data_IF_076124812932
#
_entry.id   IF_076124812932
#
_cell.length_a   1.000
_cell.length_b   1.000
_cell.length_c   1.000
_cell.angle_alpha   90.00
_cell.angle_beta   90.00
_cell.angle_gamma   90.00
#
_symmetry.space_group_name_H-M   'P 1'
#
loop_
_entity.id
_entity.type
_entity.pdbx_description
1 polymer ?
#
# COMPACT_ATOMS: atom_id res chain seq x y z
N UNK A 1 -34.49 29.36 -11.00
CA UNK A 1 -32.28 29.27 -10.91
C UNK A 1 -32.24 27.47 -10.46
N UNK A 2 -31.57 26.87 -11.65
CA UNK A 2 -31.65 25.70 -11.83
C UNK A 2 -30.84 25.31 -11.09
N UNK A 3 -31.56 24.05 -10.29
CA UNK A 3 -31.06 22.41 -9.63
C UNK A 3 -31.06 21.61 -10.34
N UNK A 4 -29.41 21.34 -11.25
CA UNK A 4 -29.41 20.51 -11.93
C UNK A 4 -28.57 19.80 -11.06
N UNK A 5 -28.12 18.60 -10.49
CA UNK A 5 -26.84 17.61 -9.98
C UNK A 5 -26.09 18.66 -8.61
N UNK A 6 -27.10 18.54 -7.50
CA UNK A 6 -26.82 18.60 -6.07
C UNK A 6 -25.34 18.78 -5.40
N UNK A 7 -24.29 19.55 -6.42
CA UNK A 7 -22.92 19.61 -5.69
C UNK A 7 -22.65 21.07 -5.65
N UNK A 8 -22.30 21.64 -4.19
CA UNK A 8 -22.04 22.59 -3.91
C UNK A 8 -20.45 22.98 -3.60
N UNK A 9 -20.46 23.91 -4.53
CA UNK A 9 -18.98 24.33 -4.46
C UNK A 9 -18.92 25.58 -3.71
N UNK A 10 -17.85 25.78 -2.78
CA UNK A 10 -17.31 27.26 -2.13
C UNK A 10 -17.10 28.45 -3.40
N UNK A 11 -16.98 29.40 -2.83
CA UNK A 11 -16.84 30.47 -3.92
C UNK A 11 -14.87 30.42 -4.28
N UNK A 12 -14.15 30.07 -3.39
CA UNK A 12 -12.84 29.88 -3.71
C UNK A 12 -12.89 28.58 -5.02
N UNK A 13 -13.65 27.60 -4.36
CA UNK A 13 -13.60 26.11 -5.55
C UNK A 13 -14.23 27.08 -6.74
N UNK A 14 -15.21 27.73 -6.94
CA UNK A 14 -15.95 27.98 -8.25
C UNK A 14 -15.04 29.11 -8.94
N UNK A 15 -13.94 30.05 -7.78
CA UNK A 15 -12.93 30.57 -8.64
C UNK A 15 -11.92 29.92 -9.35
N UNK A 16 -11.61 28.64 -8.75
CA UNK A 16 -10.26 28.03 -9.30
C UNK A 16 -11.06 27.32 -10.34
N UNK A 17 -11.98 26.71 -10.44
CA UNK A 17 -12.99 26.38 -11.59
C UNK A 17 -13.05 27.22 -13.14
N UNK A 18 -12.84 28.20 -12.82
CA UNK A 18 -13.15 29.58 -13.95
C UNK A 18 -11.78 30.41 -14.27
N UNK A 19 -10.31 29.58 -13.49
CA UNK A 19 -8.90 29.61 -14.01
C UNK A 19 -8.62 30.95 -12.84
N UNK A 20 -8.63 31.71 -11.92
CA UNK A 20 -8.40 32.52 -11.03
C UNK A 20 -6.52 31.62 -10.56
N UNK A 21 -6.58 30.88 -10.32
CA UNK A 21 -5.24 30.25 -9.77
C UNK A 21 -4.81 29.46 -11.16
N UNK A 22 -4.85 30.06 -12.22
CA UNK A 22 -3.99 29.23 -13.74
C UNK A 22 -4.55 28.06 -14.00
N UNK A 23 -4.20 27.95 -14.91
CA UNK A 23 -4.12 26.20 -15.85
C UNK A 23 -4.18 25.41 -15.38
N UNK A 24 -3.34 24.79 -14.50
CA UNK A 24 -3.36 23.50 -14.12
C UNK A 24 -3.64 23.58 -12.72
N UNK A 25 -4.14 24.21 -11.89
CA UNK A 25 -5.15 24.48 -11.11
C UNK A 25 -6.86 24.12 -11.36
N UNK A 26 -7.05 25.15 -12.58
CA UNK A 26 -8.32 25.05 -13.13
C UNK A 26 -8.57 23.50 -13.47
N UNK A 27 -8.00 23.20 -14.50
CA UNK A 27 -7.77 21.68 -14.86
C UNK A 27 -7.88 20.85 -13.58
N UNK A 28 -6.91 20.54 -12.86
CA UNK A 28 -7.04 19.60 -11.39
C UNK A 28 -8.15 20.03 -10.94
N UNK A 29 -9.29 20.61 -10.43
CA UNK A 29 -10.58 21.18 -10.25
C UNK A 29 -11.69 20.65 -10.78
N UNK A 30 -11.43 20.95 -12.34
CA UNK A 30 -12.84 19.88 -12.73
C UNK A 30 -12.60 18.47 -13.38
N UNK A 31 -11.12 18.14 -12.79
CA UNK A 31 -11.24 16.33 -12.50
C UNK A 31 -12.05 16.15 -11.41
N UNK A 32 -11.38 16.69 -10.50
CA UNK A 32 -12.29 16.95 -9.22
C UNK A 32 -14.01 16.98 -8.85
N UNK A 33 -14.11 17.69 -9.53
CA UNK A 33 -15.89 18.01 -9.93
C UNK A 33 -16.38 17.38 -10.70
N UNK A 34 -15.76 16.78 -11.75
CA UNK A 34 -16.05 15.50 -12.53
C UNK A 34 -16.05 14.63 -11.75
N UNK A 35 -15.53 13.87 -11.16
CA UNK A 35 -15.59 12.80 -10.30
C UNK A 35 -16.28 13.08 -8.96
N UNK A 36 -17.04 14.23 -8.33
CA UNK A 36 -17.90 14.57 -7.58
C UNK A 36 -18.92 14.32 -8.21
N UNK A 37 -19.35 14.90 -9.43
CA UNK A 37 -20.35 14.51 -10.14
C UNK A 37 -20.87 12.98 -10.34
N UNK A 38 -19.99 12.55 -11.21
CA UNK A 38 -19.74 11.15 -11.02
C UNK A 38 -20.20 9.90 -9.90
N UNK A 39 -20.04 10.57 -8.41
CA UNK A 39 -19.99 9.60 -7.44
C UNK A 39 -21.19 10.19 -6.98
N UNK A 40 -21.85 11.28 -7.12
CA UNK A 40 -22.72 11.42 -6.20
C UNK A 40 -22.31 12.47 -5.15
N UNK A 41 -21.14 13.04 -5.34
CA UNK A 41 -20.51 13.70 -3.61
C UNK A 41 -21.37 15.58 -3.75
N UNK A 42 -22.07 15.22 -2.35
CA UNK A 42 -22.71 16.68 -2.58
C UNK A 42 -21.69 17.93 -1.78
N UNK A 43 -20.33 18.02 -2.53
CA UNK A 43 -19.34 18.71 -1.82
C UNK A 43 -17.97 18.18 -2.04
N UNK A 44 -17.00 19.35 -2.60
CA UNK A 44 -15.43 19.08 -2.10
C UNK A 44 -15.37 19.10 -0.72
N UNK A 45 -13.85 18.10 -0.63
CA UNK A 45 -13.50 18.40 1.10
C UNK A 45 -12.17 18.76 0.75
N UNK A 46 -11.12 19.53 1.83
CA UNK A 46 -10.24 20.10 1.81
C UNK A 46 -9.31 17.89 2.17
N UNK A 47 -8.03 18.67 1.81
CA UNK A 47 -7.27 17.21 1.92
C UNK A 47 -5.75 17.51 2.41
N UNK A 48 -5.57 17.16 3.68
CA UNK A 48 -4.25 17.35 4.55
C UNK A 48 -2.98 16.68 4.13
N UNK A 49 -3.27 15.57 3.23
CA UNK A 49 -1.85 15.28 2.51
C UNK A 49 -2.52 14.27 1.51
N UNK A 50 -1.64 14.12 -0.07
CA UNK A 50 -1.95 13.36 -0.82
C UNK A 50 -0.55 12.41 -0.82
N UNK A 51 -0.70 11.02 -1.09
CA UNK A 51 -0.25 10.06 -2.03
C UNK A 51 -0.26 9.47 -3.73
N UNK A 52 0.42 10.07 -4.20
CA UNK A 52 0.73 10.06 -5.79
C UNK A 52 0.58 8.59 -6.35
N UNK A 53 0.13 7.92 -7.19
CA UNK A 53 0.47 6.35 -7.57
C UNK A 53 0.76 6.81 -8.74
N UNK A 54 1.22 5.77 -9.79
CA UNK A 54 1.69 5.36 -11.20
C UNK A 54 3.44 6.15 -11.15
N UNK A 55 3.57 5.62 -10.47
CA UNK A 55 5.45 6.65 -10.43
C UNK A 55 6.39 5.53 -11.11
N UNK A 56 6.16 4.34 -11.16
CA UNK A 56 6.86 3.49 -12.01
C UNK A 56 6.71 3.58 -13.41
N UNK A 57 7.82 3.75 -13.73
CA UNK A 57 8.01 3.92 -15.60
C UNK A 57 7.85 3.20 -16.12
N UNK A 58 7.35 1.88 -15.62
CA UNK A 58 7.04 0.97 -16.13
C UNK A 58 5.58 0.69 -16.26
N UNK A 59 4.66 1.46 -15.42
CA UNK A 59 3.52 1.67 -15.86
C UNK A 59 3.08 2.97 -16.42
N UNK A 60 3.86 3.69 -15.97
CA UNK A 60 3.45 5.11 -16.89
C UNK A 60 3.66 5.69 -17.82
N UNK A 61 4.87 4.90 -18.09
CA UNK A 61 5.20 5.06 -19.96
C UNK A 61 5.53 6.20 -20.67
N UNK A 62 5.49 6.52 -21.32
CA UNK A 62 6.36 7.49 -22.55
C UNK A 62 4.51 8.72 -22.35
N UNK A 63 3.92 8.15 -22.07
CA UNK A 63 2.19 9.09 -22.24
C UNK A 63 2.64 9.60 -21.47
N UNK A 64 2.42 8.92 -20.11
CA UNK A 64 2.02 9.54 -18.87
C UNK A 64 3.24 10.42 -18.51
N UNK A 65 4.45 10.09 -18.49
CA UNK A 65 5.47 11.38 -18.63
C UNK A 65 5.49 12.47 -19.49
N UNK A 66 4.34 12.24 -20.79
CA UNK A 66 4.43 13.19 -21.53
C UNK A 66 3.61 14.17 -20.73
N UNK A 67 2.52 13.50 -20.40
CA UNK A 67 1.10 13.83 -19.30
C UNK A 67 1.75 14.95 -18.30
N UNK A 68 2.84 14.70 -17.61
CA UNK A 68 2.96 15.02 -16.14
C UNK A 68 4.05 16.25 -16.72
N UNK A 69 4.71 16.41 -17.86
CA UNK A 69 5.49 17.79 -18.35
C UNK A 69 4.79 18.89 -18.96
N UNK A 70 3.09 18.03 -19.57
CA UNK A 70 2.40 18.63 -19.59
C UNK A 70 1.79 19.64 -18.60
N UNK A 71 1.12 18.97 -17.66
CA UNK A 71 1.07 20.24 -16.19
C UNK A 71 1.97 20.33 -15.64
N UNK A 72 3.16 20.27 -15.58
CA UNK A 72 4.79 21.18 -15.15
C UNK A 72 4.77 22.06 -16.09
N UNK A 73 4.46 22.46 -17.72
CA UNK A 73 4.42 23.64 -18.57
C UNK A 73 3.64 24.27 -18.26
N UNK A 74 2.32 23.81 -17.45
CA UNK A 74 0.72 24.82 -17.47
C UNK A 74 0.95 25.32 -15.64
N UNK A 75 2.03 24.90 -15.26
CA UNK A 75 2.51 25.87 -13.86
C UNK A 75 2.00 24.81 -12.56
N UNK A 76 1.90 23.70 -13.21
CA UNK A 76 1.40 22.56 -12.04
C UNK A 76 2.43 22.91 -10.67
N UNK A 77 1.84 22.80 -9.26
CA UNK A 77 2.17 22.93 -8.32
C UNK A 77 1.19 22.02 -7.28
N UNK A 78 1.54 21.14 -6.62
CA UNK A 78 1.03 20.81 -5.23
C UNK A 78 0.99 21.80 -3.96
N UNK A 79 -0.44 22.29 -3.42
CA UNK A 79 -0.67 22.86 -2.19
C UNK A 79 -0.74 22.24 -0.88
N UNK A 80 -0.52 21.04 -0.88
CA UNK A 80 -0.73 20.01 0.33
C UNK A 80 0.82 18.78 0.33
N UNK A 81 1.25 18.22 1.73
CA UNK A 81 2.22 17.60 1.49
C UNK A 81 1.78 16.58 1.09
N UNK A 82 2.54 16.53 -0.25
CA UNK A 82 2.58 14.95 -1.26
C UNK A 82 3.83 14.41 -1.52
N UNK A 83 3.66 12.99 -1.37
CA UNK A 83 4.05 11.90 -1.21
C UNK A 83 4.29 11.25 -2.64
N UNK A 84 4.84 9.98 -2.86
CA UNK A 84 5.28 9.08 -3.94
C UNK A 84 5.22 7.69 -3.76
N UNK A 85 4.01 6.89 -4.46
CA UNK A 85 4.26 5.48 -4.40
C UNK A 85 5.73 4.75 -4.66
N UNK A 86 6.23 3.87 -4.52
CA UNK A 86 7.40 3.21 -5.09
C UNK A 86 7.76 3.39 -6.71
N UNK A 87 8.44 4.09 -6.83
CA UNK A 87 9.20 3.80 -8.40
C UNK A 87 9.70 2.27 -8.55
N UNK A 88 9.63 2.29 -10.04
CA UNK A 88 10.25 1.07 -10.69
C UNK A 88 11.48 0.72 -10.36
N UNK A 89 12.26 1.44 -10.13
CA UNK A 89 13.47 0.55 -9.24
C UNK A 89 13.92 1.49 -7.85
N UNK A 90 15.14 1.12 -7.78
CA UNK A 90 16.16 1.81 -6.37
C UNK A 90 16.61 3.26 -7.17
N UNK A 91 16.47 3.90 -6.71
CA UNK A 91 16.69 5.16 -7.74
C UNK A 91 18.68 5.63 -7.71
N UNK A 92 19.33 5.05 -6.79
CA UNK A 92 20.60 4.95 -6.21
C UNK A 92 21.41 3.34 -7.18
N UNK A 93 20.89 2.17 -6.55
CA UNK A 93 20.93 1.28 -6.57
C UNK A 93 20.69 0.54 -7.90
N UNK A 94 19.85 0.68 -8.71
CA UNK A 94 19.32 0.08 -9.98
C UNK A 94 20.69 -0.67 -10.59
N UNK A 95 21.95 -0.53 -11.10
CA UNK A 95 23.00 -1.22 -11.60
C UNK A 95 22.88 -1.90 -11.12
N UNK A 96 23.24 -2.17 -9.98
CA UNK A 96 23.65 -3.26 -9.01
C UNK A 96 22.58 -4.48 -8.96
N UNK A 97 21.09 -3.99 -9.03
CA UNK A 97 19.79 -4.68 -9.38
C UNK A 97 19.91 -5.59 -10.43
N UNK A 98 20.36 -5.06 -11.41
CA UNK A 98 20.33 -5.54 -13.10
C UNK A 98 19.53 -5.01 -13.80
N UNK A 99 18.77 -3.31 -13.49
CA UNK A 99 18.71 -3.05 -14.24
C UNK A 99 19.15 -2.00 -15.34
N UNK A 100 18.65 -1.92 -16.77
CA UNK A 100 18.99 -1.09 -17.92
C UNK A 100 19.16 0.96 -17.53
N UNK A 101 20.37 0.66 -18.27
CA UNK A 101 20.36 2.50 -18.06
C UNK A 101 19.21 3.71 -18.49
N UNK A 102 19.03 2.84 -19.88
CA UNK A 102 17.69 3.00 -20.91
C UNK A 102 16.11 3.49 -20.04
N UNK A 103 16.00 1.92 -18.96
CA UNK A 103 14.70 2.55 -18.17
C UNK A 103 15.39 3.15 -16.57
N UNK A 104 16.16 3.58 -16.27
CA UNK A 104 16.95 4.49 -15.40
C UNK A 104 16.63 5.59 -15.59
N UNK A 105 16.64 5.89 -16.90
CA UNK A 105 17.00 7.64 -17.15
C UNK A 105 15.50 7.71 -17.33
N UNK A 106 14.44 6.94 -17.75
CA UNK A 106 13.31 7.83 -17.68
C UNK A 106 12.75 7.46 -16.37
N UNK A 107 12.86 6.90 -16.09
CA UNK A 107 12.52 6.92 -14.26
C UNK A 107 12.53 7.86 -13.80
N UNK A 108 14.02 8.14 -13.90
CA UNK A 108 14.90 9.63 -13.27
C UNK A 108 13.92 10.88 -13.80
N UNK A 109 13.61 10.81 -15.42
CA UNK A 109 12.79 11.99 -15.46
C UNK A 109 11.23 12.16 -15.11
N UNK A 110 10.97 10.74 -14.59
CA UNK A 110 9.23 10.38 -13.94
C UNK A 110 9.52 11.27 -12.50
N UNK A 111 10.72 10.78 -12.29
CA UNK A 111 10.78 11.87 -10.29
C UNK A 111 11.32 13.19 -10.74
N UNK A 112 11.55 13.73 -11.59
CA UNK A 112 12.47 14.74 -11.69
C UNK A 112 11.33 16.02 -11.95
N UNK A 113 10.17 15.46 -12.63
CA UNK A 113 8.81 16.41 -13.12
C UNK A 113 8.25 16.66 -11.72
N UNK A 114 8.19 15.34 -10.52
CA UNK A 114 7.11 15.08 -9.77
C UNK A 114 7.88 16.17 -8.59
N UNK A 115 8.87 15.91 -8.28
CA UNK A 115 9.88 17.08 -7.77
C UNK A 115 9.89 18.48 -8.14
N UNK A 116 9.63 18.63 -9.20
CA UNK A 116 9.99 20.32 -10.10
C UNK A 116 7.94 20.70 -9.72
N UNK A 117 7.08 19.79 -9.86
CA UNK A 117 5.89 20.07 -8.81
C UNK A 117 5.57 20.64 -7.80
N UNK A 118 6.70 20.53 -6.75
CA UNK A 118 6.44 20.60 -5.30
C UNK A 118 6.29 19.29 -4.89
N UNK A 119 6.79 18.16 -4.86
CA UNK A 119 6.16 17.10 -4.68
C UNK A 119 7.57 16.22 -3.87
N UNK A 120 7.68 15.78 -2.28
CA UNK A 120 8.45 14.91 -1.64
C UNK A 120 8.97 13.80 -2.09
N UNK A 121 9.69 13.22 -3.15
CA UNK A 121 10.46 12.35 -3.74
C UNK A 121 10.50 11.04 -2.75
N UNK A 122 9.62 11.39 -1.59
CA UNK A 122 9.89 10.04 -1.07
C UNK A 122 8.65 8.72 -1.63
N UNK A 123 9.76 8.00 -2.07
CA UNK A 123 9.06 7.00 -2.75
C UNK A 123 8.85 5.39 -2.02
N UNK A 124 7.13 5.92 -1.34
CA UNK A 124 6.87 4.49 -0.56
C UNK A 124 5.85 4.12 -0.60
N UNK A 125 5.34 2.95 -0.33
CA UNK A 125 3.98 2.46 -0.46
C UNK A 125 3.79 2.68 1.68
N UNK A 126 4.86 3.18 2.48
CA UNK A 126 4.36 2.80 3.45
C UNK A 126 4.47 4.86 3.99
N UNK A 127 3.83 5.65 3.65
CA UNK A 127 3.99 6.50 4.09
C UNK A 127 3.80 7.05 5.58
N UNK A 128 3.50 6.31 6.27
CA UNK A 128 2.89 6.22 7.73
C UNK A 128 3.82 5.57 8.50
N UNK A 129 5.32 4.85 7.93
CA UNK A 129 6.64 4.78 8.66
C UNK A 129 7.17 5.84 9.00
N UNK A 130 6.92 6.49 8.25
CA UNK A 130 8.10 8.28 7.67
C UNK A 130 7.51 8.98 8.83
N UNK A 131 5.99 8.76 9.40
CA UNK A 131 5.61 9.86 9.78
C UNK A 131 4.10 10.65 9.30
N UNK A 132 3.72 10.64 7.98
CA UNK A 132 2.83 11.07 7.56
C UNK A 132 1.95 10.06 7.67
N UNK A 133 1.30 10.74 9.26
CA UNK A 133 0.18 9.70 10.15
C UNK A 133 -1.08 10.96 10.54
N UNK A 134 -1.94 11.31 9.73
CA UNK A 134 -3.49 11.93 9.33
C UNK A 134 -3.84 11.71 10.54
N UNK A 135 -4.41 12.83 10.87
CA UNK A 135 -5.13 12.41 12.32
C UNK A 135 -6.64 11.70 12.23
N UNK A 136 -7.58 11.46 13.19
CA UNK A 136 -8.71 10.65 13.26
C UNK A 136 -9.66 11.18 12.79
N UNK A 137 -10.67 11.27 11.25
CA UNK A 137 -11.25 11.85 10.93
C UNK A 137 -10.97 12.77 9.92
N UNK A 138 -9.22 12.85 9.64
CA UNK A 138 -9.00 14.09 8.82
C UNK A 138 -8.80 13.66 7.29
N UNK A 139 -9.31 14.29 6.34
CA UNK A 139 -9.30 13.43 4.93
C UNK A 139 -8.30 14.07 4.02
N UNK A 140 -7.75 13.19 3.56
CA UNK A 140 -6.89 12.82 2.66
C UNK A 140 -7.20 11.97 1.12
N UNK A 141 -6.30 12.34 0.21
CA UNK A 141 -6.21 11.45 -1.30
C UNK A 141 -5.17 10.78 -1.56
N UNK A 142 -5.10 9.55 -0.84
CA UNK A 142 -3.84 8.46 -1.11
C UNK A 142 -4.40 7.63 -2.35
N UNK A 143 -3.71 7.39 -3.07
CA UNK A 143 -3.44 6.18 -4.12
C UNK A 143 -2.90 4.64 -4.13
N UNK A 144 -2.34 4.81 -2.65
CA UNK A 144 -1.67 3.30 -2.78
C UNK A 144 -2.79 2.19 -1.94
N UNK A 145 -3.24 1.16 -2.13
CA UNK A 145 -4.04 0.52 -1.85
C UNK A 145 -4.09 0.01 -0.21
N UNK A 146 -2.65 -0.19 -0.45
CA UNK A 146 -2.70 -0.85 1.30
C UNK A 146 -2.45 0.25 2.02
N UNK A 147 -1.92 1.51 1.90
CA UNK A 147 -1.67 2.65 2.26
C UNK A 147 -3.19 3.36 3.35
N UNK A 148 -4.10 3.68 1.77
CA UNK A 148 -5.46 3.46 1.70
C UNK A 148 -6.07 2.74 2.95
N UNK A 149 -5.69 1.56 3.22
CA UNK A 149 -6.51 0.24 3.76
C UNK A 149 -6.12 0.99 5.38
N UNK A 150 -4.33 1.04 5.29
CA UNK A 150 -4.14 1.52 6.70
C UNK A 150 -4.61 2.52 7.62
N UNK A 151 -4.79 4.01 6.20
CA UNK A 151 -5.25 5.01 6.72
C UNK A 151 -6.41 5.04 7.72
N UNK A 152 -7.29 4.47 6.59
CA UNK A 152 -8.75 4.35 7.01
C UNK A 152 -8.97 3.52 8.32
N UNK A 153 -8.55 2.17 8.35
CA UNK A 153 -8.63 1.58 9.40
C UNK A 153 -8.12 2.03 10.47
N UNK A 154 -6.41 1.98 10.71
CA UNK A 154 -5.76 2.18 11.97
C UNK A 154 -5.54 3.69 12.29
N UNK A 155 -5.32 4.50 11.01
CA UNK A 155 -5.40 5.77 11.65
C UNK A 155 -6.39 6.75 11.92
N UNK A 156 -7.43 5.98 10.86
CA UNK A 156 -9.51 6.29 11.31
C UNK A 156 -8.94 7.80 10.29
N UNK A 157 -8.31 7.60 9.59
CA UNK A 157 -8.33 9.25 8.18
C UNK A 157 -9.69 8.62 7.17
N UNK A 158 -9.68 9.31 6.49
CA UNK A 158 -10.73 9.63 5.09
C UNK A 158 -10.05 9.60 4.00
N UNK A 159 -10.23 8.71 3.23
CA UNK A 159 -9.84 8.54 2.19
C UNK A 159 -10.63 7.39 1.24
N UNK A 160 -10.46 7.95 0.00
CA UNK A 160 -11.16 6.84 -1.05
C UNK A 160 -9.77 5.90 -1.59
N UNK A 161 -9.67 4.95 -2.67
CA UNK A 161 -9.15 4.39 -3.23
C UNK A 161 -8.80 5.51 -4.34
N UNK A 162 -7.85 6.26 -4.55
CA UNK A 162 -7.53 7.38 -5.76
C UNK A 162 -7.22 6.96 -6.92
N UNK A 163 -7.16 7.32 -7.86
CA UNK A 163 -5.99 7.18 -8.99
C UNK A 163 -4.97 8.05 -9.01
N UNK A 164 -4.10 7.71 -9.81
CA UNK A 164 -3.05 8.59 -10.32
C UNK A 164 -2.94 9.59 -10.33
N UNK A 165 -3.79 10.39 -11.87
CA UNK A 165 -4.53 11.57 -11.83
C UNK A 165 -5.63 12.48 -11.12
N UNK A 166 -6.30 11.78 -10.07
CA UNK A 166 -7.27 12.09 -9.22
C UNK A 166 -6.48 13.04 -8.00
N UNK A 167 -5.19 11.48 -7.71
CA UNK A 167 -4.39 12.27 -6.34
C UNK A 167 -3.83 13.26 -6.90
N UNK A 168 -2.97 12.77 -8.02
CA UNK A 168 -2.22 14.33 -8.21
C UNK A 168 -3.55 15.85 -8.71
N UNK A 169 -4.10 15.81 -9.00
CA UNK A 169 -5.21 16.50 -8.88
C UNK A 169 -5.31 17.53 -7.70
N UNK A 170 -5.97 16.07 -7.03
CA UNK A 170 -6.19 16.48 -5.52
C UNK A 170 -5.02 17.20 -4.97
N UNK A 171 -3.80 17.18 -4.91
CA UNK A 171 -2.87 17.62 -4.47
C UNK A 171 -2.38 19.20 -4.98
N UNK A 172 -2.82 19.63 -6.47
CA UNK A 172 -2.80 20.79 -6.88
C UNK A 172 -3.54 21.49 -6.40
N UNK A 173 -4.84 21.25 -6.07
CA UNK A 173 -6.15 22.22 -5.87
C UNK A 173 -6.18 22.07 -4.56
N UNK A 174 -5.66 20.74 -3.62
CA UNK A 174 -5.86 20.91 -2.64
C UNK A 174 -7.78 20.28 -2.04
N UNK A 175 -8.18 19.62 -2.78
CA UNK A 175 -9.49 19.35 -2.57
C UNK A 175 -9.54 18.17 -3.44
N UNK A 176 -10.18 16.88 -2.56
CA UNK A 176 -11.05 16.10 -3.39
C UNK A 176 -12.39 16.16 -3.21
N UNK A 177 -13.23 15.02 -3.71
CA UNK A 177 -14.51 15.01 -3.57
C UNK A 177 -15.09 14.32 -2.41
N UNK A 178 -16.44 14.89 -1.52
CA UNK A 178 -17.19 13.78 -0.20
C UNK A 178 -17.87 12.97 -0.44
N UNK A 179 -17.30 11.94 -1.13
CA UNK A 179 -18.15 10.73 -1.61
C UNK A 179 -17.67 9.22 -0.57
N UNK A 180 -17.92 8.16 -0.95
CA UNK A 180 -17.25 7.12 -0.74
C UNK A 180 -17.22 6.90 0.49
N UNK A 181 -15.89 6.52 1.29
CA UNK A 181 -15.24 6.41 3.15
C UNK A 181 -15.03 8.00 3.67
N UNK A 182 -15.25 8.91 2.65
CA UNK A 182 -15.50 10.33 3.49
C UNK A 182 -16.34 10.19 3.95
N UNK A 183 -18.09 9.84 4.01
CA UNK A 183 -18.86 9.46 4.41
C UNK A 183 -18.95 8.48 5.49
N UNK A 184 -19.37 9.00 6.14
CA UNK A 184 -19.88 8.19 7.98
C UNK A 184 -21.00 6.54 7.58
N UNK A 185 -21.72 7.02 6.69
CA UNK A 185 -22.55 5.63 6.45
C UNK A 185 -22.19 5.19 5.72
N UNK A 186 -20.91 5.23 4.82
CA UNK A 186 -20.04 4.42 4.00
C UNK A 186 -19.29 3.35 4.70
N UNK A 187 -18.91 4.03 5.61
CA UNK A 187 -17.67 2.96 6.50
C UNK A 187 -18.26 1.92 7.66
N UNK A 188 -19.38 1.96 7.72
CA UNK A 188 -20.61 1.27 8.64
C UNK A 188 -19.28 -0.46 7.95
N UNK A 189 -19.69 -1.15 8.85
CA UNK A 189 -19.12 -2.81 8.46
C UNK A 189 -20.48 -3.76 8.31
N UNK A 190 -20.81 -4.05 7.16
CA UNK A 190 -21.73 -4.82 6.44
C UNK A 190 -21.35 -6.51 7.08
N UNK A 191 -20.15 -6.90 7.13
CA UNK A 191 -19.62 -7.78 7.42
C UNK A 191 -19.00 -8.19 8.86
N UNK A 192 -19.64 -9.38 9.41
CA UNK A 192 -19.18 -9.67 10.89
C UNK A 192 -18.07 -11.03 10.43
N UNK A 193 -16.59 -10.69 10.60
CA UNK A 193 -15.69 -11.87 10.53
C UNK A 193 -15.24 -12.04 12.11
N UNK A 194 -16.21 -13.79 12.56
CA UNK A 194 -15.48 -14.15 13.95
C UNK A 194 -14.17 -15.01 13.28
N UNK A 195 -12.92 -14.26 14.20
CA UNK A 195 -11.70 -15.28 13.60
C UNK A 195 -11.39 -16.48 14.84
N UNK A 196 -11.61 -17.61 14.79
CA UNK A 196 -11.22 -18.62 16.20
C UNK A 196 -10.14 -20.03 15.87
N UNK A 197 -9.02 -19.38 14.64
CA UNK A 197 -8.25 -19.48 14.54
C UNK A 197 -6.89 -18.96 15.26
N UNK A 198 -5.76 -19.33 15.59
CA UNK A 198 -4.84 -18.65 15.82
C UNK A 198 -4.05 -17.40 14.72
N UNK A 199 -3.76 -16.45 15.27
CA UNK A 199 -2.97 -15.54 14.33
C UNK A 199 -1.93 -15.64 14.80
N UNK A 200 -0.60 -16.01 14.33
CA UNK A 200 0.93 -16.19 14.99
C UNK A 200 1.74 -14.96 14.49
N UNK A 201 2.24 -15.16 13.08
CA UNK A 201 2.44 -15.10 11.93
C UNK A 201 2.15 -13.49 11.14
N UNK A 202 3.05 -13.03 10.54
CA UNK A 202 2.02 -11.79 9.59
C UNK A 202 1.88 -12.38 8.12
N UNK A 203 2.35 -13.37 7.91
CA UNK A 203 1.82 -14.17 6.55
C UNK A 203 0.20 -14.87 7.19
N UNK A 204 0.09 -15.56 8.65
CA UNK A 204 -1.17 -15.40 8.82
C UNK A 204 -2.31 -14.70 8.95
N UNK A 205 -2.01 -13.15 8.99
CA UNK A 205 -2.73 -12.30 8.84
C UNK A 205 -2.88 -11.47 7.66
N UNK A 206 -1.84 -12.15 6.80
CA UNK A 206 -2.22 -11.78 5.18
C UNK A 206 -3.06 -13.30 4.61
N UNK A 207 -3.03 -13.80 4.66
CA UNK A 207 -3.79 -15.19 4.90
C UNK A 207 -5.38 -15.05 5.07
N UNK A 208 -5.55 -14.50 6.09
CA UNK A 208 -6.42 -14.37 6.53
C UNK A 208 -7.56 -12.80 5.37
N UNK A 209 -6.48 -11.78 5.51
CA UNK A 209 -7.23 -11.19 4.41
C UNK A 209 -7.06 -11.12 3.18
N UNK A 210 -6.30 -11.68 2.38
CA UNK A 210 -6.71 -12.63 1.76
C UNK A 210 -7.87 -13.61 1.31
N UNK A 211 -8.30 -14.07 2.11
CA UNK A 211 -9.43 -14.79 2.33
C UNK A 211 -10.80 -14.51 2.34
N UNK A 212 -10.43 -13.03 3.65
CA UNK A 212 -11.97 -12.15 3.18
C UNK A 212 -12.07 -10.83 2.12
N UNK A 213 -10.85 -10.53 2.09
CA UNK A 213 -11.04 -9.93 0.77
C UNK A 213 -11.59 -10.49 -0.67
N UNK A 214 -11.23 -11.86 -0.37
CA UNK A 214 -12.05 -12.21 -1.81
C UNK A 214 -13.82 -12.66 -1.64
N UNK A 215 -14.20 -12.57 -0.27
CA UNK A 215 -15.12 -12.76 0.29
C UNK A 215 -16.39 -11.79 0.03
N UNK A 216 -15.85 -10.95 0.76
CA UNK A 216 -16.16 -9.35 0.92
C UNK A 216 -16.18 -8.11 -0.20
N UNK A 217 -15.32 -8.23 -0.99
CA UNK A 217 -14.85 -7.74 -2.48
C UNK A 217 -14.84 -6.49 -1.97
N UNK A 218 -15.43 -5.08 -2.18
CA UNK A 218 -15.35 -3.82 -2.09
C UNK A 218 -16.09 -3.41 -0.19
N UNK A 219 -16.60 -4.51 0.01
CA UNK A 219 -17.61 -4.44 1.33
C UNK A 219 -16.70 -4.14 2.26
N UNK A 220 -17.02 -3.74 3.80
CA UNK A 220 -16.54 -3.03 4.77
C UNK A 220 -16.52 -4.38 6.06
N UNK A 221 -15.45 -5.13 6.53
CA UNK A 221 -15.32 -6.40 7.25
C UNK A 221 -15.37 -5.26 8.74
N UNK A 222 -15.80 -6.15 10.13
CA UNK A 222 -15.59 -6.21 11.12
C UNK A 222 -15.12 -7.54 12.00
N UNK A 223 -13.67 -7.76 11.91
CA UNK A 223 -13.25 -8.77 12.93
C UNK A 223 -13.20 -8.67 13.93
N UNK A 224 -13.73 -10.30 14.55
CA UNK A 224 -13.81 -10.33 16.28
C UNK A 224 -12.56 -11.42 15.96
N UNK A 225 -12.04 -10.88 17.29
CA UNK A 225 -11.04 -11.83 17.20
C UNK A 225 -10.59 -12.90 18.75
N UNK A 226 -10.69 -13.83 18.57
CA UNK A 226 -10.66 -15.28 20.24
C UNK A 226 -9.65 -15.26 20.47
N UNK A 227 -8.42 -14.73 19.94
CA UNK A 227 -6.94 -15.33 20.36
C UNK A 227 -7.01 -14.21 21.15
N UNK A 228 -6.14 -14.08 22.04
CA UNK A 228 -5.65 -13.33 23.41
C UNK A 228 -4.40 -12.60 23.20
N UNK A 229 -3.39 -13.29 21.80
CA UNK A 229 -2.20 -13.00 21.61
C UNK A 229 -2.56 -11.66 20.75
N UNK A 230 -3.87 -11.63 20.38
CA UNK A 230 -4.08 -10.34 19.18
C UNK A 230 -4.62 -9.25 20.12
N UNK A 231 -4.76 -8.97 21.22
CA UNK A 231 -4.93 -7.97 21.86
C UNK A 231 -3.85 -7.22 21.56
N UNK A 232 -4.37 -5.87 21.72
CA UNK A 232 -3.62 -4.51 21.72
C UNK A 232 -3.51 -4.00 23.61
N UNK A 233 -2.51 -4.13 23.57
CA UNK A 233 -2.01 -3.43 25.24
C UNK A 233 -2.84 -1.99 25.24
N UNK A 234 -2.21 -1.23 24.48
CA UNK A 234 -2.95 0.21 24.22
C UNK A 234 -2.94 0.66 22.60
N UNK A 235 -4.01 0.90 22.46
CA UNK A 235 -4.46 0.96 20.65
C UNK A 235 -3.71 2.19 20.30
N UNK A 236 -3.15 3.12 21.36
CA UNK A 236 -2.72 4.50 20.91
C UNK A 236 -1.00 4.34 20.26
N UNK A 237 -0.88 3.06 21.17
CA UNK A 237 0.92 2.72 20.63
C UNK A 237 0.62 2.37 19.07
N UNK A 238 -0.42 2.10 18.11
CA UNK A 238 -0.16 2.02 17.16
C UNK A 238 -0.23 2.98 15.93
N UNK A 239 0.66 3.67 15.49
CA UNK A 239 1.35 3.02 14.66
C UNK A 239 2.61 1.89 14.64
N UNK A 240 3.21 2.42 15.79
CA UNK A 240 4.35 2.04 16.45
C UNK A 240 4.75 0.77 17.39
N UNK A 241 3.64 -0.03 17.46
CA UNK A 241 3.44 -1.15 18.31
C UNK A 241 3.84 -2.68 17.02
N UNK A 242 4.93 -3.81 17.25
CA UNK A 242 4.67 -4.82 16.65
C UNK A 242 3.53 -5.64 16.05
N UNK A 243 2.35 -5.35 16.39
CA UNK A 243 0.76 -5.29 15.94
C UNK A 243 0.77 -4.55 14.33
N UNK A 244 1.36 -3.40 14.56
CA UNK A 244 1.07 -2.42 12.88
C UNK A 244 1.61 -3.68 11.76
N UNK A 245 2.60 -4.33 12.08
CA UNK A 245 3.14 -5.08 10.71
C UNK A 245 2.05 -6.24 10.13
N UNK A 246 1.18 -6.49 11.35
CA UNK A 246 0.07 -7.59 11.22
C UNK A 246 -1.02 -6.92 10.58
N UNK A 247 -1.33 -6.00 11.04
CA UNK A 247 -2.61 -5.02 10.53
C UNK A 247 -2.32 -4.42 9.30
N UNK A 248 -1.40 -3.75 8.97
CA UNK A 248 -0.43 -3.54 7.82
C UNK A 248 -0.70 -4.76 6.80
N UNK A 249 -0.12 -6.10 7.20
CA UNK A 249 -0.17 -7.15 6.21
C UNK A 249 -1.84 -7.45 5.76
N UNK A 250 -2.45 -7.74 6.98
CA UNK A 250 -3.95 -7.84 6.99
C UNK A 250 -4.57 -6.79 5.80
N UNK A 251 -4.83 -5.33 6.15
CA UNK A 251 -5.42 -4.90 4.94
C UNK A 251 -4.88 -4.36 3.53
N UNK A 252 -3.29 -4.39 3.15
CA UNK A 252 -3.17 -5.27 2.23
C UNK A 252 -3.45 -6.46 1.51
N UNK A 253 -3.34 -7.55 2.37
CA UNK A 253 -3.83 -8.61 1.53
C UNK A 253 -5.29 -8.37 1.58
N UNK A 254 -6.39 -7.75 1.68
CA UNK A 254 -7.64 -7.79 1.31
C UNK A 254 -7.66 -6.49 0.31
N UNK A 255 -7.01 -5.72 0.39
CA UNK A 255 -6.73 -4.38 -0.67
C UNK A 255 -6.17 -5.22 -2.10
N UNK A 256 -5.61 -5.83 -1.98
CA UNK A 256 -5.28 -6.44 -3.51
C UNK A 256 -6.03 -7.68 -3.89
N UNK A 257 -6.91 -8.49 -2.63
CA UNK A 257 -7.31 -9.79 -3.64
C UNK A 257 -8.91 -9.13 -3.81
N UNK A 258 -9.84 -8.08 -2.56
CA UNK A 258 -11.38 -7.93 -2.90
C UNK A 258 -11.50 -5.80 -2.98
N UNK A 259 -10.40 -5.41 -2.95
CA UNK A 259 -10.38 -4.42 -3.31
C UNK A 259 -11.10 -3.57 -1.89
N UNK A 260 -11.46 -3.96 -0.57
CA UNK A 260 -11.11 -3.85 0.70
C UNK A 260 -10.18 -1.99 1.37
N UNK A 261 -10.90 -1.04 1.43
CA UNK A 261 -10.38 -0.32 1.68
C UNK A 261 -10.48 0.20 2.96
N UNK A 262 -11.46 0.12 3.64
CA UNK A 262 -11.58 0.19 5.32
C UNK A 262 -12.35 -1.36 5.78
N UNK A 263 -11.46 -1.56 7.16
CA UNK A 263 -12.23 -2.56 7.86
C UNK A 263 -11.82 -2.18 9.24
N UNK A 264 -12.52 -3.05 9.93
CA UNK A 264 -12.28 -2.50 11.32
C UNK A 264 -12.08 -3.92 12.46
N UNK A 265 -11.75 -3.68 13.46
CA UNK A 265 -11.16 -4.70 14.54
C UNK A 265 -11.85 -4.32 15.91
N UNK A 266 -12.72 -5.09 16.57
CA UNK A 266 -13.42 -4.79 17.79
C UNK A 266 -12.43 -4.41 18.70
N UNK A 267 -12.64 -3.56 19.41
CA UNK A 267 -12.13 -2.69 20.53
C UNK A 267 -10.44 -2.54 19.74
N UNK A 268 -10.11 -2.13 19.37
CA UNK A 268 -8.67 -1.94 18.02
C UNK A 268 -8.79 -0.39 17.42
N UNK A 269 -9.17 -0.62 16.35
CA UNK A 269 -9.47 0.17 15.12
C UNK A 269 -10.21 1.23 15.73
N UNK A 270 -9.60 2.69 15.52
CA UNK A 270 -10.53 3.93 16.09
C UNK A 270 -11.97 3.79 16.20
N UNK A 271 -12.60 3.77 14.60
CA UNK A 271 -13.98 3.72 15.23
C UNK A 271 -15.05 2.68 15.86
N UNK A 272 -14.30 1.37 15.72
CA UNK A 272 -14.54 0.12 16.34
C UNK A 272 -14.81 0.24 17.82
N UNK A 273 -13.63 0.99 18.57
CA UNK A 273 -13.46 1.34 19.84
C UNK A 273 -14.60 2.55 19.98
N UNK A 274 -15.58 3.41 19.18
CA UNK A 274 -16.03 4.62 19.67
C UNK A 274 -17.71 3.74 19.48
N UNK A 275 -17.50 2.29 19.26
CA UNK A 275 -18.85 1.54 18.92
C UNK A 275 -19.57 2.24 18.04
N UNK A 276 -20.64 1.03 17.41
CA UNK A 276 -21.52 1.44 16.39
C UNK A 276 -21.42 1.27 15.00
N UNK A 277 -20.09 0.18 14.43
CA UNK A 277 -19.61 0.06 13.83
C UNK A 277 -20.29 -0.94 13.13
N UNK A 278 -20.95 -1.63 13.49
CA UNK A 278 -21.67 -2.80 12.65
C UNK A 278 -23.05 -2.78 12.29
N UNK A 279 -23.40 -2.75 11.19
CA UNK A 279 -24.81 -2.80 10.88
C UNK A 279 -25.79 -4.10 11.38
N UNK A 280 -26.53 -3.61 11.67
CA UNK A 280 -27.43 -4.82 12.59
C UNK A 280 -28.15 -5.74 11.49
N UNK A 281 -27.80 -5.84 9.61
CA UNK A 281 -28.25 -6.88 8.98
C UNK A 281 -26.71 -7.55 8.16
N UNK A 282 -25.72 -7.12 9.35
CA UNK A 282 -24.56 -7.74 9.34
C UNK A 282 -24.55 -9.07 8.79
N UNK A 283 -23.69 -9.38 7.26
CA UNK A 283 -23.29 -11.12 7.32
C UNK A 283 -22.36 -11.71 7.68
N UNK A 284 -22.60 -12.70 8.51
CA UNK A 284 -21.72 -13.45 9.28
C UNK A 284 -20.34 -14.57 8.53
N UNK A 285 -19.45 -14.12 8.92
CA UNK A 285 -18.27 -14.95 8.52
C UNK A 285 -17.30 -15.40 9.20
N UNK A 286 -17.11 -16.96 9.89
CA UNK A 286 -16.43 -17.62 10.26
C UNK A 286 -15.04 -17.99 9.87
N UNK A 287 -13.92 -18.28 10.46
CA UNK A 287 -12.56 -18.39 9.83
C UNK A 287 -12.23 -19.27 11.07
N UNK A 288 -12.22 -20.40 10.57
CA UNK A 288 -11.73 -21.43 11.71
C UNK A 288 -10.13 -22.25 10.72
N UNK A 289 -9.91 -21.57 10.16
CA UNK A 289 -8.74 -22.01 9.45
C UNK A 289 -7.88 -21.50 8.45
N UNK A 290 -6.66 -21.04 8.18
CA UNK A 290 -6.35 -20.00 7.33
C UNK A 290 -5.58 -21.07 6.13
N UNK A 291 -5.68 -22.74 6.14
CA UNK A 291 -4.60 -23.33 5.32
C UNK A 291 -5.64 -22.87 4.05
N UNK A 292 -6.09 -22.88 3.63
CA UNK A 292 -7.14 -22.19 2.55
C UNK A 292 -6.56 -21.04 1.93
N UNK A 293 -6.16 -20.16 2.41
CA UNK A 293 -5.14 -19.24 2.32
C UNK A 293 -4.01 -19.27 1.74
N UNK A 294 -3.36 -20.06 2.62
CA UNK A 294 -2.11 -20.49 2.34
C UNK A 294 -1.52 -21.37 0.85
N UNK A 295 -2.53 -22.11 0.69
CA UNK A 295 -2.91 -23.12 -0.49
C UNK A 295 -3.20 -22.02 -1.74
N UNK A 296 -4.02 -21.26 -1.79
CA UNK A 296 -4.47 -20.13 -3.00
C UNK A 296 -3.47 -19.31 -3.09
N UNK A 297 -2.55 -19.38 -2.12
CA UNK A 297 -1.42 -18.05 -2.70
C UNK A 297 -0.08 -18.89 -3.14
N UNK A 298 -0.22 -20.12 -2.80
CA UNK A 298 1.00 -20.86 -2.70
C UNK A 298 1.17 -21.37 -4.09
N UNK A 299 2.30 -21.78 -4.95
CA UNK A 299 1.77 -22.72 -6.42
C UNK A 299 2.85 -23.68 -5.66
N UNK A 300 3.05 -25.01 -6.87
CA UNK A 300 3.90 -25.90 -7.11
C UNK A 300 5.53 -26.07 -6.71
N UNK A 301 5.80 -24.59 -7.70
CA UNK A 301 7.68 -24.87 -7.55
C UNK A 301 8.08 -24.72 -6.23
N UNK A 302 8.77 -25.85 -5.90
CA UNK A 302 9.99 -26.14 -4.98
C UNK A 302 11.32 -25.26 -4.95
N UNK A 303 12.12 -24.93 -6.10
CA UNK A 303 13.65 -24.72 -6.44
C UNK A 303 12.75 -23.05 -6.17
N UNK A 304 13.63 -22.32 -5.76
CA UNK A 304 13.03 -20.64 -5.49
C UNK A 304 14.13 -19.79 -6.18
N UNK A 305 13.89 -19.12 -7.07
CA UNK A 305 15.19 -18.14 -7.72
C UNK A 305 15.05 -16.90 -6.96
N UNK A 306 14.39 -16.22 -6.70
CA UNK A 306 14.12 -14.85 -5.68
C UNK A 306 13.13 -14.96 -4.16
N UNK A 307 13.41 -14.86 -2.87
CA UNK A 307 12.84 -14.43 -1.98
C UNK A 307 12.67 -12.64 -1.75
N UNK A 308 11.34 -12.65 -1.65
CA UNK A 308 10.85 -11.56 -2.09
C UNK A 308 10.13 -10.98 -0.42
N UNK A 309 10.66 -9.95 0.71
CA UNK A 309 10.19 -9.40 1.52
C UNK A 309 10.14 -8.06 1.95
N UNK A 310 8.33 -7.54 2.09
CA UNK A 310 7.71 -6.08 1.91
C UNK A 310 6.97 -5.63 1.40
N UNK A 311 6.11 -5.84 1.78
CA UNK A 311 5.07 -6.05 0.51
C UNK A 311 3.85 -5.81 1.36
N UNK A 312 3.33 -4.55 1.79
CA UNK A 312 3.65 -3.54 2.22
C UNK A 312 5.37 -3.25 2.17
N UNK A 313 6.08 -1.80 2.21
CA UNK A 313 7.20 -1.83 2.39
C UNK A 313 7.83 -2.47 3.91
N UNK A 314 9.00 -3.09 3.97
CA UNK A 314 9.22 -3.70 5.22
C UNK A 314 9.19 -2.74 6.47
N UNK A 315 9.10 -3.29 7.76
CA UNK A 315 9.27 -2.18 9.11
C UNK A 315 10.86 -2.27 9.18
N UNK A 316 11.57 -1.31 10.29
CA UNK A 316 12.11 -2.04 10.99
C UNK A 316 12.17 -3.10 11.50
N UNK A 317 10.93 -3.40 12.27
CA UNK A 317 10.61 -5.03 12.65
C UNK A 317 10.78 -6.03 11.79
N UNK A 318 10.50 -5.84 10.82
CA UNK A 318 11.04 -7.20 9.58
C UNK A 318 12.02 -6.84 9.45
N UNK A 319 12.72 -5.67 8.78
CA UNK A 319 14.17 -5.53 8.61
C UNK A 319 14.80 -6.48 9.84
N UNK A 320 14.83 -6.53 10.89
CA UNK A 320 15.36 -6.59 12.20
C UNK A 320 15.47 -8.14 12.36
N UNK A 321 13.65 -8.94 12.00
CA UNK A 321 13.65 -10.10 11.84
C UNK A 321 14.96 -11.07 10.85
N UNK A 322 14.37 -10.20 9.69
CA UNK A 322 15.26 -11.00 8.44
C UNK A 322 16.65 -10.66 8.96
N UNK A 323 17.42 -9.90 9.49
CA UNK A 323 18.60 -9.40 9.34
C UNK A 323 19.18 -10.44 10.54
N UNK A 324 18.04 -11.05 11.27
CA UNK A 324 18.66 -12.09 13.05
C UNK A 324 18.37 -13.53 11.78
N UNK A 325 17.80 -13.97 11.07
CA UNK A 325 17.67 -15.16 10.49
C UNK A 325 18.96 -15.47 9.45
N UNK A 326 19.44 -14.47 8.65
CA UNK A 326 20.44 -14.65 7.79
C UNK A 326 22.06 -14.59 8.62
N UNK A 327 21.81 -14.07 10.10
CA UNK A 327 23.13 -13.99 10.85
C UNK A 327 24.29 -14.63 11.03
N UNK A 328 25.68 -14.73 10.33
CA UNK A 328 26.22 -15.66 10.26
C UNK A 328 26.43 -16.28 9.15
N UNK A 329 25.35 -16.11 8.28
CA UNK A 329 24.86 -17.15 7.08
C UNK A 329 24.96 -16.96 5.61
N UNK A 330 24.83 -17.28 4.39
CA UNK A 330 25.11 -17.06 2.99
C UNK A 330 24.10 -17.68 2.60
N UNK A 331 23.13 -16.99 2.00
CA UNK A 331 21.90 -17.02 1.25
C UNK A 331 22.75 -17.71 -0.10
N UNK A 332 21.97 -18.69 -0.83
CA UNK A 332 21.57 -19.38 -2.12
C UNK A 332 21.10 -19.18 -3.37
N UNK A 333 19.78 -17.71 -3.33
CA UNK A 333 19.37 -17.48 -4.04
C UNK A 333 19.36 -16.16 -3.92
N UNK A 334 18.26 -15.47 -4.89
CA UNK A 334 18.48 -13.73 -4.45
C UNK A 334 17.57 -13.75 -3.16
N UNK A 335 17.73 -12.76 -2.29
CA UNK A 335 17.07 -12.28 -1.30
C UNK A 335 17.06 -11.13 -1.50
N UNK A 336 15.88 -10.72 -1.22
CA UNK A 336 15.31 -9.09 -1.44
C UNK A 336 14.27 -8.87 -0.63
N UNK A 337 14.83 -7.40 0.46
CA UNK A 337 14.25 -7.30 1.40
C UNK A 337 13.58 -5.67 0.77
N UNK A 338 12.63 -5.22 0.61
CA UNK A 338 12.06 -3.84 0.04
C UNK A 338 11.40 -2.56 1.03
N UNK A 339 12.05 -1.67 1.09
CA UNK A 339 11.72 -0.69 2.07
C UNK A 339 12.02 0.55 2.03
N UNK A 340 11.31 1.69 2.42
CA UNK A 340 11.75 2.94 2.59
C UNK A 340 13.27 3.62 2.78
N UNK A 341 13.79 4.56 1.52
CA UNK A 341 15.32 4.70 1.94
C UNK A 341 15.52 5.20 2.83
N UNK A 342 14.78 6.23 3.96
CA UNK A 342 15.03 6.42 5.20
C UNK A 342 14.68 5.34 5.87
N UNK A 343 14.33 4.35 6.12
CA UNK A 343 14.47 3.12 6.88
C UNK A 343 15.74 2.41 6.39
N UNK A 344 16.00 1.86 5.14
CA UNK A 344 17.20 1.26 4.85
C UNK A 344 18.34 2.38 5.49
N UNK A 345 18.28 3.72 5.55
CA UNK A 345 19.36 4.46 6.15
C UNK A 345 19.33 4.10 7.58
N UNK A 346 18.65 4.20 8.43
CA UNK A 346 18.29 4.33 10.00
C UNK A 346 18.83 2.53 10.14
N UNK A 347 18.39 2.16 9.60
CA UNK A 347 18.82 0.45 9.86
C UNK A 347 19.65 -0.02 9.13
N UNK A 348 21.37 0.91 8.95
CA UNK A 348 22.46 0.41 8.53
C UNK A 348 23.15 -1.02 9.19
N UNK A 349 22.80 -1.25 10.07
CA UNK A 349 23.56 -2.52 11.07
C UNK A 349 22.81 -3.56 10.64
N UNK A 350 21.48 -3.63 10.36
CA UNK A 350 20.84 -4.43 10.19
C UNK A 350 21.05 -4.79 8.46
N UNK A 351 21.10 -3.65 8.23
CA UNK A 351 20.94 -3.67 6.68
C UNK A 351 22.37 -4.62 6.11
N UNK A 352 23.36 -4.00 6.58
CA UNK A 352 24.54 -4.61 6.38
C UNK A 352 24.37 -5.89 6.77
N UNK A 353 24.52 -6.31 8.10
CA UNK A 353 23.93 -7.78 8.02
C UNK A 353 23.14 -8.65 7.32
N UNK A 354 22.25 -8.20 6.48
CA UNK A 354 21.98 -8.58 5.77
C UNK A 354 22.94 -9.24 4.05
N UNK A 355 23.23 -7.65 4.09
CA UNK A 355 24.05 -7.69 2.57
C UNK A 355 25.05 -8.31 2.99
N UNK A 356 25.70 -8.32 4.00
CA UNK A 356 27.01 -9.69 4.21
C UNK A 356 26.38 -11.11 3.75
N UNK A 357 25.10 -10.94 4.40
CA UNK A 357 24.86 -12.53 4.17
C UNK A 357 24.70 -12.85 2.14
N UNK A 358 24.48 -12.00 1.48
CA UNK A 358 24.54 -11.86 0.51
C UNK A 358 22.48 -11.32 -0.28
N UNK A 359 21.87 -11.04 0.57
CA UNK A 359 20.85 -10.18 0.83
C UNK A 359 20.92 -8.81 0.09
N UNK A 360 19.76 -8.41 -0.13
CA UNK A 360 19.50 -7.07 -0.66
C UNK A 360 18.53 -6.66 0.03
N UNK A 361 18.99 -5.24 0.34
CA UNK A 361 17.76 -4.20 1.33
C UNK A 361 17.80 -3.46 0.15
N UNK A 362 16.58 -2.98 -0.52
CA UNK A 362 15.98 -2.40 -1.55
C UNK A 362 15.85 -1.07 -1.70
N UNK A 363 15.72 0.12 -1.85
CA UNK A 363 15.16 1.12 -1.51
C UNK A 363 14.36 1.53 -2.77
N UNK A 364 12.86 2.04 -2.45
CA UNK A 364 12.31 3.26 -3.37
C UNK A 364 11.21 2.32 -4.20
N UNK A 365 11.18 1.16 -4.33
CA UNK A 365 11.50 0.32 -5.25
C UNK A 365 10.63 -1.21 -4.64
N UNK A 366 9.48 -2.01 -4.85
CA UNK A 366 9.37 -3.21 -5.09
C UNK A 366 9.13 -4.23 -5.98
N UNK A 367 8.88 -5.45 -5.94
CA UNK A 367 8.63 -6.54 -7.01
C UNK A 367 7.57 -6.32 -7.99
N UNK A 368 6.43 -5.62 -7.10
CA UNK A 368 5.04 -5.27 -8.09
C UNK A 368 5.43 -4.60 -8.87
N UNK A 369 5.94 -3.58 -8.53
CA UNK A 369 5.72 -2.13 -9.74
C UNK A 369 7.22 -2.27 -10.61
N UNK A 370 8.27 -2.62 -9.89
CA UNK A 370 9.64 -3.35 -11.06
C UNK A 370 9.18 -4.26 -12.33
N UNK A 371 10.12 -3.81 -13.17
CA UNK A 371 10.17 -4.87 -14.33
C UNK A 371 11.18 -6.11 -13.94
N UNK A 372 10.64 -6.86 -12.65
CA UNK A 372 11.29 -8.13 -12.56
C UNK A 372 11.74 -9.01 -13.78
N UNK A 373 9.93 -9.38 -14.59
CA UNK A 373 10.72 -10.18 -15.55
C UNK A 373 11.68 -10.02 -16.45
N UNK A 374 12.49 -9.22 -16.74
CA UNK A 374 13.70 -8.85 -17.05
C UNK A 374 14.48 -8.85 -16.32
N UNK A 375 14.66 -9.86 -15.00
CA UNK A 375 15.55 -10.18 -14.23
C UNK A 375 15.45 -11.46 -13.82
N UNK A 376 15.07 -12.52 -14.96
CA UNK A 376 15.02 -13.87 -15.58
C UNK A 376 14.55 -14.56 -14.33
N UNK A 377 14.31 -14.19 -13.51
CA UNK A 377 13.30 -15.26 -12.52
C UNK A 377 12.12 -15.80 -12.50
N UNK A 378 11.92 -17.01 -12.23
CA UNK A 378 10.49 -17.80 -12.56
C UNK A 378 10.38 -18.40 -11.09
N UNK A 379 10.34 -18.11 -10.17
CA UNK A 379 9.93 -18.70 -9.14
C UNK A 379 10.31 -18.05 -7.92
N UNK A 380 9.18 -17.25 -7.24
CA UNK A 380 9.26 -16.38 -5.90
C UNK A 380 8.93 -17.14 -4.56
N UNK A 381 9.50 -16.51 -3.58
CA UNK A 381 9.03 -17.03 -2.44
C UNK A 381 8.50 -15.29 -1.63
N UNK A 382 7.77 -15.70 -0.93
CA UNK A 382 7.19 -13.96 -0.08
C UNK A 382 6.32 -14.54 1.24
N UNK A 383 6.66 -13.56 2.20
CA UNK A 383 5.69 -13.44 3.26
C UNK A 383 4.32 -12.78 2.85
N UNK A 384 4.54 -11.89 2.16
CA UNK A 384 2.92 -11.12 1.52
C UNK A 384 2.01 -11.92 0.39
N UNK A 385 0.53 -12.12 1.13
CA UNK A 385 0.17 -12.51 0.50
C UNK A 385 -0.95 -11.10 -1.18
N UNK A 386 -0.27 -9.93 -0.36
CA UNK A 386 -0.63 -8.94 -1.69
C UNK A 386 0.68 -8.95 -2.90
N UNK A 387 1.90 -9.48 -2.11
CA UNK A 387 2.68 -9.96 -3.17
C UNK A 387 2.69 -11.06 -3.93
N UNK A 388 2.39 -12.17 -2.96
CA UNK A 388 2.01 -13.21 -3.88
C UNK A 388 1.02 -13.27 -5.00
N UNK A 389 -0.13 -12.44 -4.43
CA UNK A 389 -1.23 -12.13 -5.83
C UNK A 389 -0.83 -11.56 -6.53
N UNK A 390 -0.06 -10.49 -6.45
CA UNK A 390 0.20 -9.58 -7.95
C UNK A 390 1.07 -10.34 -8.92
N UNK A 391 2.66 -10.94 -8.06
CA UNK A 391 3.70 -11.55 -8.63
C UNK A 391 3.24 -12.58 -9.96
N UNK A 392 1.93 -13.26 -9.72
CA UNK A 392 1.44 -14.46 -10.76
C UNK A 392 0.99 -13.90 -11.68
N UNK A 393 -0.06 -12.76 -11.65
CA UNK A 393 -0.31 -11.73 -12.74
C UNK A 393 0.49 -10.64 -13.37
N UNK A 394 0.98 -9.92 -12.70
CA UNK A 394 2.05 -8.89 -13.45
C UNK A 394 3.28 -9.32 -13.87
N UNK A 395 3.97 -10.29 -12.81
CA UNK A 395 5.10 -10.78 -13.69
C UNK A 395 5.00 -12.12 -13.75
N UNK A 396 3.78 -12.95 -14.20
CA UNK A 396 3.95 -14.67 -14.47
C UNK A 396 4.92 -15.41 -13.54
N UNK A 397 5.80 -15.20 -12.03
CA UNK A 397 5.94 -16.06 -11.25
C UNK A 397 5.58 -16.88 -10.32
N UNK A 398 5.81 -18.25 -10.74
CA UNK A 398 5.18 -19.42 -9.82
C UNK A 398 5.81 -18.96 -8.13
N UNK A 399 4.40 -18.93 -7.09
CA UNK A 399 4.96 -18.42 -5.82
C UNK A 399 4.61 -19.25 -4.73
N UNK A 400 6.11 -19.12 -4.09
CA UNK A 400 5.71 -19.95 -2.18
C UNK A 400 4.90 -18.39 -1.33
N UNK A 401 4.06 -18.81 -0.97
CA UNK A 401 3.87 -18.06 0.26
C UNK A 401 4.06 -18.81 1.47
N UNK A 402 4.41 -17.90 2.53
CA UNK A 402 4.71 -18.72 3.78
C UNK A 402 5.48 -17.50 4.86
N UNK A 403 5.69 -18.27 6.05
CA UNK A 403 6.61 -16.97 7.11
C UNK A 403 7.81 -16.62 6.43
N UNK A 404 8.33 -15.56 7.00
CA UNK A 404 9.28 -14.89 7.10
C UNK A 404 10.96 -16.27 7.39
N UNK A 405 10.16 -16.73 8.40
CA UNK A 405 11.11 -18.13 8.76
C UNK A 405 11.35 -19.04 7.24
N UNK A 406 10.72 -19.50 6.89
CA UNK A 406 10.35 -20.15 5.64
C UNK A 406 11.18 -19.51 4.41
N UNK A 407 10.62 -18.29 3.89
CA UNK A 407 11.27 -17.50 3.22
C UNK A 407 12.94 -17.36 3.14
N UNK A 408 13.12 -17.38 4.62
CA UNK A 408 14.72 -17.13 4.95
C UNK A 408 15.58 -18.38 4.47
N UNK A 409 14.89 -19.72 5.16
CA UNK A 409 14.99 -20.83 4.86
C UNK A 409 15.48 -20.91 3.71
N UNK A 410 14.61 -20.93 2.45
CA UNK A 410 14.46 -21.06 1.07
C UNK A 410 15.90 -20.26 0.59
N UNK A 411 15.40 -18.85 1.01
CA UNK A 411 17.06 -17.90 0.76
C UNK A 411 18.24 -18.72 0.59
N UNK A 412 18.59 -19.21 2.04
CA UNK A 412 19.57 -20.31 2.35
C UNK A 412 19.55 -21.83 2.03
N UNK A 413 19.00 -22.16 1.37
CA UNK A 413 18.92 -23.45 1.03
C UNK A 413 18.59 -23.53 -0.36
N UNK A 414 18.06 -22.52 -0.97
CA UNK A 414 17.59 -22.59 -2.57
C UNK A 414 15.92 -23.15 -3.27
N UNK A 415 15.59 -23.81 -2.00
CA UNK A 415 14.35 -24.70 -1.78
C UNK A 415 13.02 -24.13 -0.90
N UNK A 416 12.20 -24.44 -1.17
CA UNK A 416 11.23 -24.30 0.20
C UNK A 416 11.38 -25.10 0.59
N UNK A 417 10.99 -24.77 1.94
CA UNK A 417 11.29 -26.06 3.14
C UNK A 417 9.69 -26.75 2.74
N UNK A 418 10.02 -28.36 2.84
CA UNK A 418 8.96 -28.98 3.08
C UNK A 418 8.47 -28.67 4.24
N UNK A 419 6.97 -28.98 4.74
CA UNK A 419 6.37 -28.87 5.99
C UNK A 419 7.62 -29.32 6.78
N UNK A 420 7.61 -28.56 7.79
CA UNK A 420 8.27 -28.89 9.61
C UNK A 420 6.56 -29.95 9.60
N UNK A 421 7.04 -31.30 9.79
CA UNK A 421 5.87 -32.12 10.77
C UNK A 421 5.32 -31.22 11.99
#
# INVERSE_FOLDING_TARGET
MQRANGLYLTEREQAMLEGADGTAVQRAVEIVVALAKIYGAARLTPVASVQVAGVSYKNLGEAGLAFLREWLAQGARVRVPTTLNPAGIDVERWRTLGFTEGFARQQRAVLDVYTAMGIDPVCTCTPYLLGNRPAYGEHIAWAESSAVSFANAILGARTNREGGPSALSAAICGRTAAYGLHLDENRMAGFRVDVRCPLRTVSDWSALGYLIGRRVQSGVPCFFLYDERCAVPDPEALPDDPLTDRLKSLGAAMAASGAVALYHIAEVTPEARAGGVLLSDAQRIVIDDLTPGYAALSGEGTRIDVVSIGCPHASPLEIGQVARAVAGKRVKTALWVTTARAIRERMSAEVNRIEAAGGRVVADTCMVVAPVEQLGFRTMATNSAKMAFYARSHSGLQVRFGTIEQCVEAALTGYWPCNPS
#
